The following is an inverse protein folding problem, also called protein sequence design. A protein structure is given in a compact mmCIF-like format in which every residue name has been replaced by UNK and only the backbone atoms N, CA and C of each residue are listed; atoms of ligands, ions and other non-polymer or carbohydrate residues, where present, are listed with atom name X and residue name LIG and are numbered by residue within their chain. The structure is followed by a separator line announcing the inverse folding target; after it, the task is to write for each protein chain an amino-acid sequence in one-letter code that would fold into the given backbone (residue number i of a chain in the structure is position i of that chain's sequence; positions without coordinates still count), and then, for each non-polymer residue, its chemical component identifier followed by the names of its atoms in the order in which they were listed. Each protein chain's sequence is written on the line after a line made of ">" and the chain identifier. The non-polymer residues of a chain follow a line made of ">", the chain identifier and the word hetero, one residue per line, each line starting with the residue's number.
data_IF_983883789209
#
_entry.id   IF_983883789209
#
_cell.length_a   1.000
_cell.length_b   1.000
_cell.length_c   1.000
_cell.angle_alpha   90.00
_cell.angle_beta   90.00
_cell.angle_gamma   90.00
#
_symmetry.space_group_name_H-M   'P 1'
#
loop_
_entity.id
_entity.type
_entity.pdbx_description
1 polymer ?
#
# COMPACT_ATOMS: atom_id res chain seq x y z
N UNK A 1 0.63 -2.45 -18.10
CA UNK A 1 1.09 -3.01 -16.44
C UNK A 1 -0.16 -2.81 -15.63
N UNK A 2 -0.46 -4.05 -15.51
CA UNK A 2 -1.23 -4.32 -14.41
C UNK A 2 -1.04 -4.03 -12.95
N UNK A 3 -2.03 -3.54 -12.19
CA UNK A 3 -2.31 -2.44 -11.00
C UNK A 3 -2.92 -3.53 -10.08
N UNK A 4 -2.62 -3.90 -8.99
CA UNK A 4 -3.41 -4.42 -7.55
C UNK A 4 -3.59 -3.62 -7.11
N UNK A 5 -5.03 -3.35 -7.13
CA UNK A 5 -5.93 -1.81 -6.36
C UNK A 5 -5.89 -2.34 -4.45
N UNK A 6 -5.72 -1.61 -3.66
CA UNK A 6 -5.84 -2.06 -1.92
C UNK A 6 -7.43 -2.01 -1.96
N UNK A 7 -8.20 -2.52 -1.27
CA UNK A 7 -9.45 -3.14 -0.74
C UNK A 7 -9.89 -1.86 -0.30
N UNK A 8 -9.32 -0.90 0.47
CA UNK A 8 -10.09 -0.16 1.33
C UNK A 8 -9.92 1.25 0.30
N UNK A 9 -9.07 1.25 -1.28
CA UNK A 9 -9.72 2.47 -1.74
C UNK A 9 -10.89 2.05 -2.72
N UNK A 10 -11.40 3.67 -2.90
CA UNK A 10 -12.93 4.00 -3.34
C UNK A 10 -12.78 3.08 -4.90
N UNK A 11 -13.79 2.67 -5.32
CA UNK A 11 -13.91 1.96 -6.55
C UNK A 11 -14.00 2.83 -8.02
N UNK A 12 -13.70 3.93 -7.78
CA UNK A 12 -13.58 4.96 -8.39
C UNK A 12 -12.33 5.31 -9.11
N UNK A 13 -10.87 4.66 -8.57
CA UNK A 13 -9.82 4.47 -8.94
C UNK A 13 -9.94 3.49 -10.10
N UNK A 14 -10.50 2.54 -10.20
CA UNK A 14 -10.54 1.29 -11.06
C UNK A 14 -10.35 2.20 -12.92
N UNK A 15 -12.21 2.91 -12.56
CA UNK A 15 -12.18 4.17 -13.98
C UNK A 15 -10.75 5.35 -13.70
N UNK A 16 -10.43 5.87 -12.79
CA UNK A 16 -9.48 6.91 -13.39
C UNK A 16 -7.82 5.91 -13.39
N UNK A 17 -7.64 4.84 -13.61
CA UNK A 17 -6.73 3.83 -13.55
C UNK A 17 -6.78 3.22 -15.26
N UNK A 18 -7.86 3.19 -15.49
CA UNK A 18 -8.25 2.25 -16.71
C UNK A 18 -8.01 3.60 -17.79
N UNK A 19 -9.02 4.82 -17.33
CA UNK A 19 -8.71 5.92 -18.56
C UNK A 19 -7.33 6.47 -18.58
N UNK A 20 -6.40 5.90 -18.17
CA UNK A 20 -4.63 6.28 -18.01
C UNK A 20 -4.29 5.20 -18.68
N UNK A 21 -5.06 4.07 -19.18
CA UNK A 21 -4.28 2.99 -19.91
C UNK A 21 -3.48 2.24 -19.04
N UNK A 22 -3.99 2.08 -18.01
CA UNK A 22 -3.82 0.63 -16.73
C UNK A 22 -4.90 -0.30 -16.32
N UNK A 23 -4.13 -1.63 -16.74
CA UNK A 23 -5.05 -2.66 -16.14
C UNK A 23 -5.14 -3.04 -14.63
N UNK A 24 -6.27 -2.34 -13.95
CA UNK A 24 -6.70 -2.47 -12.39
C UNK A 24 -7.52 -3.64 -12.07
N UNK A 25 -6.97 -4.21 -10.95
CA UNK A 25 -7.65 -5.14 -10.52
C UNK A 25 -7.96 -5.06 -8.84
N UNK A 26 -8.99 -5.01 -8.20
CA UNK A 26 -9.45 -5.12 -6.95
C UNK A 26 -8.61 -6.29 -6.20
N UNK A 27 -7.90 -5.97 -5.22
CA UNK A 27 -7.41 -7.18 -4.21
C UNK A 27 -8.92 -7.81 -3.88
N UNK A 28 -9.96 -7.60 -3.58
CA UNK A 28 -11.57 -8.70 -2.99
C UNK A 28 -12.06 -9.44 -4.03
N UNK A 29 -11.30 -8.49 -5.69
CA UNK A 29 -11.95 -9.65 -6.66
C UNK A 29 -10.78 -10.83 -6.97
N UNK A 30 -9.42 -10.78 -6.38
CA UNK A 30 -8.83 -11.74 -6.42
C UNK A 30 -8.35 -12.29 -4.76
N UNK A 31 -8.07 -11.97 -3.79
CA UNK A 31 -7.82 -12.70 -2.78
C UNK A 31 -8.67 -12.33 -1.25
N UNK A 32 -9.15 -13.35 -0.57
CA UNK A 32 -10.03 -13.13 0.39
C UNK A 32 -9.64 -11.75 1.43
N UNK A 33 -10.66 -11.27 2.32
CA UNK A 33 -10.23 -9.90 2.86
C UNK A 33 -9.56 -10.52 3.98
N UNK A 34 -9.46 -11.54 4.51
CA UNK A 34 -8.39 -12.11 5.94
C UNK A 34 -7.36 -12.85 5.01
N UNK A 35 -7.13 -12.29 3.89
CA UNK A 35 -5.38 -13.42 3.44
C UNK A 35 -4.77 -13.63 4.87
N UNK A 36 -4.30 -14.50 4.94
CA UNK A 36 -2.63 -14.31 5.90
C UNK A 36 -1.82 -13.71 5.88
N UNK A 37 -1.83 -12.61 7.03
CA UNK A 37 -0.52 -11.71 7.68
C UNK A 37 0.65 -11.82 7.74
N UNK A 38 1.01 -12.66 6.67
CA UNK A 38 2.51 -12.81 6.33
C UNK A 38 3.19 -11.20 6.13
N UNK A 39 2.85 -10.60 5.48
CA UNK A 39 3.52 -9.12 5.46
C UNK A 39 3.07 -8.14 6.96
N UNK A 40 2.70 -9.10 8.14
CA UNK A 40 2.10 -8.46 9.04
C UNK A 40 3.87 -8.11 9.85
N UNK A 41 4.57 -8.88 10.41
CA UNK A 41 5.54 -8.99 11.09
C UNK A 41 6.43 -7.64 10.46
N UNK A 42 6.76 -7.17 9.02
CA UNK A 42 7.59 -6.43 8.74
C UNK A 42 6.93 -5.17 8.69
N UNK A 43 5.57 -4.92 8.71
CA UNK A 43 4.98 -3.67 9.20
C UNK A 43 4.84 -3.27 10.69
N UNK A 44 5.38 -4.45 11.33
CA UNK A 44 4.90 -4.42 12.88
C UNK A 44 6.46 -3.67 13.02
N UNK A 45 7.47 -3.69 12.24
CA UNK A 45 8.68 -3.67 12.56
C UNK A 45 9.10 -2.10 12.60
N UNK A 46 8.29 -1.41 11.26
CA UNK A 46 8.83 -0.31 10.67
C UNK A 46 7.82 0.42 11.64
N UNK A 47 6.71 0.19 11.97
CA UNK A 47 5.59 1.35 13.24
C UNK A 47 6.50 1.33 14.52
N UNK A 48 7.42 0.16 14.59
CA UNK A 48 8.01 0.27 15.59
C UNK A 48 9.31 0.94 15.81
N UNK A 49 9.83 1.04 14.12
CA UNK A 49 11.36 1.48 14.23
C UNK A 49 11.45 3.28 13.86
N UNK A 50 10.31 3.14 13.31
CA UNK A 50 10.24 4.61 12.61
C UNK A 50 8.59 5.79 12.89
N UNK A 51 8.21 5.82 14.54
CA UNK A 51 7.21 6.39 14.51
C UNK A 51 7.34 7.87 14.61
N UNK A 52 8.71 8.55 14.23
CA UNK A 52 8.13 10.26 14.50
C UNK A 52 7.87 10.35 13.08
N UNK A 53 8.80 9.49 11.86
CA UNK A 53 9.07 9.46 10.78
C UNK A 53 7.48 9.39 10.51
N UNK A 54 6.55 8.10 10.63
CA UNK A 54 5.59 8.11 9.94
C UNK A 54 4.16 9.12 10.50
N UNK A 55 4.80 9.85 11.76
CA UNK A 55 4.11 10.84 12.66
C UNK A 55 4.13 12.22 11.91
N UNK A 56 4.93 12.15 11.25
CA UNK A 56 5.23 13.04 10.54
C UNK A 56 5.08 13.08 8.97
N UNK A 57 4.17 12.16 8.98
CA UNK A 57 3.75 11.92 7.20
C UNK A 57 4.22 10.80 6.36
N UNK A 58 5.38 10.02 6.63
CA UNK A 58 6.21 9.14 6.06
C UNK A 58 5.30 8.26 5.24
N UNK A 59 5.92 8.17 4.21
CA UNK A 59 5.34 6.74 3.57
C UNK A 59 6.34 5.37 3.28
N UNK A 60 6.07 4.27 3.77
CA UNK A 60 6.82 3.50 3.99
C UNK A 60 6.89 2.19 2.85
N UNK A 61 7.68 2.12 2.06
CA UNK A 61 7.32 1.00 1.20
C UNK A 61 8.73 -0.32 1.69
N UNK A 62 7.66 -1.55 1.99
CA UNK A 62 8.45 -2.70 2.69
C UNK A 62 8.69 -3.54 1.03
N UNK A 63 9.93 -3.57 1.11
CA UNK A 63 10.10 -4.91 -0.06
C UNK A 63 11.12 -6.10 0.97
N UNK A 64 10.86 -7.10 0.45
CA UNK A 64 11.55 -8.20 1.15
C UNK A 64 13.58 -8.15 1.21
N UNK A 65 13.91 -7.47 0.62
CA UNK A 65 15.29 -6.88 1.02
C UNK A 65 15.41 -5.93 1.43
N UNK A 66 14.60 -4.86 1.67
CA UNK A 66 14.77 -3.52 2.28
C UNK A 66 13.69 -2.60 2.69
N UNK A 67 13.00 -1.83 3.48
CA UNK A 67 11.62 -0.54 4.10
C UNK A 67 12.62 0.69 3.32
N UNK A 68 11.80 0.80 2.63
CA UNK A 68 12.36 2.68 1.86
C UNK A 68 11.28 3.46 2.79
N UNK A 69 11.39 4.56 3.49
CA UNK A 69 10.86 5.60 3.79
C UNK A 69 10.82 7.17 3.28
N UNK A 70 9.81 7.70 3.09
CA UNK A 70 9.47 9.03 2.66
C UNK A 70 8.75 9.55 2.84
N UNK A 71 8.98 10.83 3.57
CA UNK A 71 8.63 11.94 3.93
C UNK A 71 8.14 12.45 3.21
N UNK A 72 6.24 12.48 2.93
CA UNK A 72 5.13 13.29 2.22
C UNK A 72 5.11 14.74 2.37
N UNK A 73 5.45 15.30 1.30
CA UNK A 73 5.19 16.74 1.51
C UNK A 73 3.19 16.80 1.77
N UNK A 74 3.20 16.28 2.90
CA UNK A 74 1.41 16.52 3.28
C UNK A 74 1.36 17.67 4.29
N UNK A 75 1.08 18.51 4.06
CA UNK A 75 0.85 19.83 4.76
C UNK A 75 -0.49 19.88 5.43
#
# INVERSE_FOLDING_TARGET
>A
MKILVDMNLSPRWREALEASGYEAVWWRDVGPANAPDEALPPVLEVLRRFPEALERGALAVIGPEKTRLRLLPLQ
#
